data_IF_746154370963
#
_entry.id   IF_746154370963
#
_cell.length_a   1.000
_cell.length_b   1.000
_cell.length_c   1.000
_cell.angle_alpha   90.00
_cell.angle_beta   90.00
_cell.angle_gamma   90.00
#
_symmetry.space_group_name_H-M   'P 1'
#
loop_
_entity.id
_entity.type
_entity.pdbx_description
1 polymer ?
#
# COMPACT_ATOMS: atom_id res chain seq x y z
N UNK A 1 -11.91 -35.38 12.06
CA UNK A 1 -12.98 -34.55 11.45
C UNK A 1 -13.35 -33.43 12.48
N UNK A 2 -13.44 -31.70 12.36
CA UNK A 2 -12.38 -31.46 11.48
C UNK A 2 -12.47 -29.82 11.83
N UNK A 3 -11.39 -29.78 12.75
CA UNK A 3 -11.03 -28.53 12.98
C UNK A 3 -10.91 -27.44 12.25
N UNK A 4 -11.93 -26.45 11.94
CA UNK A 4 -11.34 -25.66 10.63
C UNK A 4 -10.26 -24.45 11.12
N UNK A 5 -9.45 -25.18 9.85
CA UNK A 5 -7.97 -23.98 9.98
C UNK A 5 -8.50 -22.54 10.39
N UNK A 6 -9.02 -21.95 11.37
CA UNK A 6 -9.15 -20.50 11.85
C UNK A 6 -8.01 -20.12 12.37
N UNK A 7 -7.26 -19.36 11.23
CA UNK A 7 -5.78 -18.53 12.58
C UNK A 7 -6.46 -17.60 13.13
N UNK A 8 -5.39 -17.35 14.05
CA UNK A 8 -5.58 -15.89 15.27
C UNK A 8 -5.33 -14.57 14.92
N UNK A 9 -4.83 -14.58 13.18
CA UNK A 9 -4.73 -13.68 12.36
C UNK A 9 -4.36 -14.08 11.08
N UNK A 10 -5.21 -13.15 9.80
CA UNK A 10 -4.85 -13.32 8.52
C UNK A 10 -3.71 -13.71 8.18
N UNK A 11 -3.79 -14.49 6.92
CA UNK A 11 -1.95 -13.96 6.05
C UNK A 11 -2.03 -13.02 5.38
N UNK A 12 -0.68 -12.61 5.02
CA UNK A 12 -0.46 -12.10 4.02
C UNK A 12 -0.66 -12.19 2.70
N UNK A 13 -0.76 -11.28 1.74
CA UNK A 13 -1.18 -11.08 0.21
C UNK A 13 -3.02 -12.05 0.25
N UNK A 14 -3.91 -12.38 1.43
CA UNK A 14 -5.00 -12.46 1.93
C UNK A 14 -6.36 -10.84 0.95
N UNK A 15 -6.74 -10.94 -0.08
CA UNK A 15 -8.04 -10.08 -0.21
C UNK A 15 -8.65 -10.69 0.81
N UNK A 16 -9.68 -9.32 0.91
CA UNK A 16 -10.38 -9.33 2.10
C UNK A 16 -11.06 -8.01 2.20
N UNK A 17 -12.10 -7.98 3.16
CA UNK A 17 -13.45 -6.77 3.01
C UNK A 17 -12.55 -6.13 4.23
N UNK A 18 -12.87 -4.96 4.68
CA UNK A 18 -12.72 -4.16 6.23
C UNK A 18 -13.39 -3.39 6.18
N UNK A 19 -13.80 -2.85 7.28
CA UNK A 19 -14.42 -2.08 8.34
C UNK A 19 -13.90 -1.63 9.32
N UNK A 20 -13.93 0.00 9.10
CA UNK A 20 -13.50 0.95 10.25
C UNK A 20 -14.63 0.50 11.58
N UNK A 21 -13.64 0.97 13.22
CA UNK A 21 -14.01 1.00 13.80
C UNK A 21 -14.07 2.08 14.67
N UNK A 22 -14.66 3.22 13.88
CA UNK A 22 -14.55 4.76 14.74
C UNK A 22 -14.37 4.77 15.90
N UNK A 23 -15.43 4.34 16.97
CA UNK A 23 -15.54 4.33 18.38
C UNK A 23 -14.07 3.90 18.90
N UNK A 24 -13.73 2.82 18.52
CA UNK A 24 -13.03 1.57 19.40
C UNK A 24 -11.24 2.49 19.05
N UNK A 25 -11.41 3.07 17.72
CA UNK A 25 -10.35 3.90 17.45
C UNK A 25 -9.83 4.80 18.60
N UNK A 26 -10.92 5.87 18.78
CA UNK A 26 -11.07 6.83 20.18
C UNK A 26 -11.02 6.39 21.20
N UNK A 27 -11.53 5.35 21.59
CA UNK A 27 -12.07 5.01 22.88
C UNK A 27 -10.93 5.34 24.16
N UNK A 28 -9.38 5.12 23.59
CA UNK A 28 -8.85 4.91 24.58
C UNK A 28 -8.74 6.38 25.13
N UNK A 29 -8.52 7.48 24.20
CA UNK A 29 -8.16 8.70 24.55
C UNK A 29 -9.21 8.89 25.53
N UNK A 30 -10.39 8.56 25.83
CA UNK A 30 -11.42 8.98 27.52
C UNK A 30 -11.68 10.45 27.04
N UNK A 31 -12.27 10.51 25.60
CA UNK A 31 -12.32 12.08 25.34
C UNK A 31 -13.84 11.72 24.92
N UNK A 32 -14.99 12.69 25.43
CA UNK A 32 -16.09 12.38 25.55
C UNK A 32 -16.82 12.84 24.04
N UNK A 33 -16.00 14.25 23.47
CA UNK A 33 -16.24 14.68 22.09
C UNK A 33 -15.91 13.76 20.88
N UNK A 34 -14.66 13.62 21.27
CA UNK A 34 -13.63 12.40 20.28
C UNK A 34 -15.05 10.96 20.52
N UNK A 35 -15.83 10.60 21.69
CA UNK A 35 -16.27 9.82 21.07
C UNK A 35 -17.73 9.75 20.59
N UNK A 36 -18.19 11.30 20.72
CA UNK A 36 -19.66 11.41 20.35
C UNK A 36 -19.31 11.86 18.53
N UNK A 37 -18.07 12.41 18.36
CA UNK A 37 -18.30 12.68 16.82
C UNK A 37 -17.51 11.16 16.00
N UNK A 38 -17.23 10.22 16.80
CA UNK A 38 -17.06 9.06 16.51
C UNK A 38 -18.44 8.25 16.12
N UNK A 39 -18.96 7.95 16.98
CA UNK A 39 -20.27 8.02 16.81
C UNK A 39 -21.63 8.54 16.15
N UNK A 40 -21.17 9.37 15.28
CA UNK A 40 -21.74 9.83 14.37
C UNK A 40 -21.18 9.32 12.60
N UNK A 41 -19.93 8.94 12.54
CA UNK A 41 -19.41 8.83 11.86
C UNK A 41 -20.32 6.98 11.12
N UNK A 42 -20.26 6.72 9.96
CA UNK A 42 -21.48 5.63 9.52
C UNK A 42 -20.01 5.20 8.85
N UNK A 43 -19.81 3.95 9.43
CA UNK A 43 -17.95 3.28 8.74
C UNK A 43 -18.74 2.59 7.80
N UNK A 44 -18.13 2.90 6.38
CA UNK A 44 -18.18 2.19 4.82
C UNK A 44 -17.23 0.60 4.92
N UNK A 45 -17.66 -0.27 4.16
CA UNK A 45 -17.24 -1.18 3.81
C UNK A 45 -16.39 -1.11 2.28
N UNK A 46 -15.12 -1.59 2.97
CA UNK A 46 -13.61 -1.53 1.69
C UNK A 46 -12.89 -3.17 1.24
N UNK A 47 -12.72 -2.74 0.18
CA UNK A 47 -12.19 -4.18 -0.44
C UNK A 47 -10.29 -3.60 -0.18
N UNK A 48 -9.77 -4.54 0.41
CA UNK A 48 -8.38 -4.46 0.81
C UNK A 48 -7.76 -5.73 -0.13
N UNK A 49 -6.25 -5.41 0.01
CA UNK A 49 -5.32 -6.53 -0.22
C UNK A 49 -4.20 -6.74 0.67
N UNK A 50 -4.21 -7.21 1.63
CA UNK A 50 -3.52 -7.45 2.78
C UNK A 50 -1.69 -7.57 2.35
N UNK A 51 -0.32 -6.78 3.02
CA UNK A 51 0.98 -7.17 2.75
C UNK A 51 1.48 -7.50 4.09
N UNK A 52 2.25 -7.38 4.35
CA UNK A 52 3.56 -8.06 5.56
C UNK A 52 3.39 -6.15 6.29
N UNK A 53 2.89 -5.92 7.46
CA UNK A 53 3.55 -5.60 8.30
C UNK A 53 5.29 -5.60 9.05
N UNK A 54 5.75 -4.94 9.55
CA UNK A 54 6.98 -5.43 10.10
C UNK A 54 7.16 -5.68 11.19
N UNK A 55 5.71 -6.13 11.78
CA UNK A 55 5.57 -6.48 13.14
C UNK A 55 4.93 -8.24 13.24
N UNK A 56 5.43 -8.76 13.40
CA UNK A 56 4.93 -10.58 13.42
C UNK A 56 3.76 -10.16 14.03
N UNK A 57 2.68 -11.16 13.68
CA UNK A 57 1.51 -11.17 15.02
C UNK A 57 1.59 -12.48 15.54
N UNK A 58 1.44 -12.03 16.97
CA UNK A 58 1.35 -13.05 18.30
C UNK A 58 0.36 -13.51 18.50
N UNK A 59 -0.28 -14.39 18.90
CA UNK A 59 -1.64 -14.81 19.82
C UNK A 59 -1.51 -14.11 20.91
N UNK A 60 -2.95 -13.95 21.02
CA UNK A 60 -3.60 -13.25 22.50
C UNK A 60 -2.93 -11.80 22.48
N UNK A 61 -2.91 -10.94 21.04
CA UNK A 61 -2.86 -9.56 21.30
C UNK A 61 -4.68 -9.21 20.59
N UNK A 62 -5.38 -7.75 21.21
CA UNK A 62 -6.45 -7.57 20.60
C UNK A 62 -6.73 -7.06 19.12
N UNK A 63 -5.39 -6.66 18.66
CA UNK A 63 -5.23 -6.33 17.33
C UNK A 63 -3.74 -7.03 16.76
N UNK A 64 -3.87 -6.84 15.44
CA UNK A 64 -2.96 -7.28 14.93
C UNK A 64 -2.38 -5.82 13.68
N UNK A 65 -0.98 -5.98 13.46
CA UNK A 65 -0.58 -5.04 12.83
C UNK A 65 -0.54 -5.36 11.12
N UNK A 66 -1.16 -4.68 10.07
CA UNK A 66 -1.21 -5.04 8.13
C UNK A 66 -0.75 -3.69 7.65
N UNK A 67 0.46 -3.83 6.86
CA UNK A 67 -0.14 -3.03 5.37
C UNK A 67 -1.27 -3.56 4.66
N UNK A 68 -1.83 -2.84 4.47
CA UNK A 68 -2.80 -2.87 3.51
C UNK A 68 -3.14 -1.77 2.14
N UNK A 69 -3.37 -2.01 0.78
CA UNK A 69 -3.56 -1.50 -0.19
C UNK A 69 -4.79 -1.50 -0.45
N UNK A 70 -5.89 -0.64 -0.58
CA UNK A 70 -7.38 -0.36 -1.08
C UNK A 70 -6.79 -0.55 -2.92
N UNK A 71 -8.78 -1.68 -2.76
CA UNK A 71 -8.86 -1.67 -4.09
C UNK A 71 -10.29 -1.04 -4.52
N UNK A 72 -9.94 -0.12 -5.80
CA UNK A 72 -11.22 0.60 -6.56
C UNK A 72 -12.31 -0.26 -7.64
N UNK A 73 -13.30 0.20 -7.45
CA UNK A 73 -14.42 -0.27 -8.38
C UNK A 73 -13.90 0.12 -9.53
N UNK A 74 -13.28 1.30 -10.36
CA UNK A 74 -12.43 1.39 -11.46
C UNK A 74 -11.81 2.22 -11.43
N UNK A 75 -10.96 2.76 -13.30
CA UNK A 75 -9.72 3.45 -12.57
C UNK A 75 -9.90 4.66 -11.72
N UNK A 76 -8.24 5.36 -11.22
CA UNK A 76 -8.94 6.68 -10.31
C UNK A 76 -8.88 7.61 -10.88
N UNK A 77 -9.87 8.58 -10.16
CA UNK A 77 -9.78 9.64 -10.68
C UNK A 77 -8.14 10.10 -10.59
N UNK A 78 -7.56 11.55 -11.62
CA UNK A 78 -6.94 12.40 -11.76
C UNK A 78 -6.13 12.98 -10.53
N UNK A 79 -4.93 12.81 -9.85
CA UNK A 79 -5.11 13.90 -8.71
C UNK A 79 -3.19 14.97 -9.40
N UNK A 80 -3.81 15.95 -9.73
CA UNK A 80 -3.04 16.74 -10.13
C UNK A 80 -1.92 17.32 -9.48
N UNK A 81 -2.75 17.70 -7.94
CA UNK A 81 -1.76 18.09 -6.73
C UNK A 81 -0.45 17.10 -6.32
N UNK A 82 -0.68 15.92 -6.25
CA UNK A 82 0.25 14.73 -6.05
C UNK A 82 0.69 13.96 -7.42
N UNK A 83 0.47 14.45 -8.68
CA UNK A 83 0.92 14.31 -10.17
C UNK A 83 0.93 12.36 -9.72
N UNK A 84 -0.57 12.29 -10.13
CA UNK A 84 -0.76 11.20 -9.85
C UNK A 84 -1.85 10.79 -10.83
N UNK A 85 -1.94 10.13 -12.25
CA UNK A 85 -2.52 9.71 -13.50
C UNK A 85 -3.56 8.27 -13.42
N UNK A 86 -4.57 8.95 -14.25
CA UNK A 86 -5.62 7.43 -14.27
C UNK A 86 -5.23 6.18 -14.35
N UNK A 87 -3.94 6.01 -15.18
CA UNK A 87 -3.42 4.78 -15.61
C UNK A 87 -2.25 4.19 -14.66
N UNK A 88 -2.15 4.49 -12.87
CA UNK A 88 -1.73 4.22 -11.99
C UNK A 88 -2.19 3.25 -11.10
N UNK A 89 -2.69 2.34 -11.77
CA UNK A 89 -3.40 1.45 -10.92
C UNK A 89 -3.16 -0.14 -11.79
N UNK A 90 -3.47 -1.01 -11.27
CA UNK A 90 -3.15 -2.18 -11.71
C UNK A 90 -4.48 -3.27 -11.53
N UNK A 91 -4.97 -3.76 -13.14
CA UNK A 91 -5.87 -4.75 -13.20
C UNK A 91 -6.10 -6.15 -11.92
N UNK A 92 -7.35 -6.38 -11.66
CA UNK A 92 -6.95 -7.70 -10.78
C UNK A 92 -7.68 -8.61 -11.86
N UNK A 93 -7.35 -9.62 -12.14
CA UNK A 93 -7.66 -10.99 -12.85
C UNK A 93 -8.91 -11.04 -12.35
N UNK A 94 -10.86 -11.16 -12.92
CA UNK A 94 -10.86 -11.40 -14.46
C UNK A 94 -10.49 -10.11 -15.30
N UNK A 95 -10.66 -8.58 -14.54
CA UNK A 95 -10.31 -7.88 -15.22
C UNK A 95 -9.07 -7.57 -16.47
N UNK A 96 -9.24 -7.10 -17.31
CA UNK A 96 -8.14 -6.70 -18.06
C UNK A 96 -7.85 -5.59 -19.17
N UNK A 97 -8.94 -4.70 -18.80
CA UNK A 97 -9.22 -3.32 -18.78
C UNK A 97 -8.04 -2.62 -18.67
N UNK A 98 -7.08 -2.33 -18.94
CA UNK A 98 -5.83 -0.81 -18.69
C UNK A 98 -5.50 0.14 -19.81
N UNK A 99 -5.85 1.73 -20.09
CA UNK A 99 -5.32 2.51 -20.80
C UNK A 99 -3.85 2.13 -21.11
N UNK A 100 -3.42 2.09 -20.46
CA UNK A 100 -1.73 1.39 -20.89
C UNK A 100 -1.09 0.45 -21.03
N UNK A 101 -2.16 -0.54 -21.04
CA UNK A 101 -2.23 -2.04 -21.55
C UNK A 101 -1.87 -3.16 -20.66
N UNK A 102 -1.83 -2.67 -19.62
CA UNK A 102 -0.91 -3.28 -18.20
C UNK A 102 -1.48 -4.54 -17.66
N UNK A 103 -0.60 -6.11 -17.82
CA UNK A 103 -1.32 -7.33 -17.19
C UNK A 103 -1.86 -6.96 -16.21
N UNK A 104 -3.06 -8.00 -15.83
CA UNK A 104 -3.32 -7.94 -14.67
C UNK A 104 -3.08 -9.30 -13.65
N UNK A 105 -3.14 -8.55 -12.51
CA UNK A 105 -2.39 -9.44 -11.68
C UNK A 105 -3.20 -10.59 -11.04
N UNK A 106 -3.10 -11.66 -11.37
CA UNK A 106 -3.75 -12.82 -11.28
C UNK A 106 -3.93 -13.50 -9.21
N UNK A 107 -5.60 -13.28 -9.09
CA UNK A 107 -5.26 -14.57 -7.84
C UNK A 107 -4.93 -15.96 -7.95
N UNK A 108 -5.19 -16.45 -6.90
CA UNK A 108 -4.50 -18.28 -7.20
C UNK A 108 -5.98 -18.55 -7.72
N UNK A 109 -5.58 -20.04 -8.57
CA UNK A 109 -7.01 -20.20 -9.28
C UNK A 109 -7.79 -21.02 -8.63
N UNK A 110 -7.20 -21.95 -7.40
CA UNK A 110 -8.40 -22.42 -6.56
C UNK A 110 -9.29 -21.68 -5.98
N UNK A 111 -9.00 -19.98 -5.83
CA UNK A 111 -10.28 -19.31 -5.50
C UNK A 111 -10.29 -17.78 -6.48
N UNK A 112 -10.85 -17.74 -7.44
CA UNK A 112 -10.75 -17.04 -8.46
C UNK A 112 -11.24 -15.49 -7.69
N UNK A 113 -11.11 -14.44 -8.23
CA UNK A 113 -11.37 -13.28 -7.63
C UNK A 113 -13.02 -13.25 -8.24
N UNK A 114 -13.72 -12.79 -7.14
CA UNK A 114 -15.26 -12.58 -7.18
C UNK A 114 -15.54 -11.74 -8.89
N UNK A 115 -14.92 -10.65 -8.52
CA UNK A 115 -15.10 -9.08 -9.30
C UNK A 115 -14.27 -9.01 -10.69
N UNK A 116 -15.51 -8.65 -11.83
CA UNK A 116 -14.48 -7.86 -12.93
C UNK A 116 -14.31 -6.53 -12.90
N UNK A 117 -14.27 -6.14 -12.50
CA UNK A 117 -14.09 -4.40 -12.79
C UNK A 117 -13.09 -3.49 -11.32
N UNK A 118 -11.99 -4.31 -10.99
CA UNK A 118 -11.01 -4.11 -10.23
C UNK A 118 -10.24 -3.97 -10.19
N UNK A 119 -9.57 -3.02 -9.30
CA UNK A 119 -8.04 -2.29 -9.40
C UNK A 119 -6.90 -1.96 -7.79
N UNK A 120 -5.95 -2.39 -8.54
CA UNK A 120 -5.30 -1.55 -7.15
C UNK A 120 -4.77 -0.45 -7.78
N UNK A 121 -5.18 0.60 -6.48
CA UNK A 121 -4.67 1.60 -6.67
C UNK A 121 -3.59 2.19 -6.33
N UNK A 122 -2.28 2.33 -7.23
CA UNK A 122 -1.22 3.07 -6.59
C UNK A 122 -1.14 4.06 -5.54
N UNK A 123 -0.23 4.25 -4.75
CA UNK A 123 -0.46 5.01 -2.97
C UNK A 123 -1.33 4.96 -2.73
N UNK A 124 -2.31 3.97 -2.71
CA UNK A 124 -3.23 3.69 -1.49
C UNK A 124 -2.86 2.67 -0.28
N UNK A 125 -1.18 2.23 -0.15
CA UNK A 125 -0.89 1.55 0.88
C UNK A 125 -1.40 2.65 2.47
N UNK A 126 -1.59 2.05 3.28
CA UNK A 126 -1.59 2.34 4.46
C UNK A 126 -1.08 1.38 5.48
N UNK A 127 -1.29 1.10 6.51
CA UNK A 127 -1.11 0.78 8.21
C UNK A 127 -2.01 0.64 8.39
N UNK A 128 -3.11 -0.35 8.88
CA UNK A 128 -3.74 -1.11 9.57
C UNK A 128 -3.88 -1.64 10.66
N UNK A 129 -4.61 -1.39 11.77
CA UNK A 129 -4.44 -2.61 12.98
C UNK A 129 -6.01 -3.34 12.76
N UNK A 130 -6.05 -4.61 12.27
CA UNK A 130 -6.83 -5.77 11.67
C UNK A 130 -7.53 -6.32 13.89
N UNK A 131 -8.53 -5.88 14.13
CA UNK A 131 -9.34 -6.60 15.50
C UNK A 131 -9.53 -7.90 15.56
N UNK A 132 -8.87 -8.75 16.47
CA UNK A 132 -8.80 -10.17 16.87
C UNK A 132 -10.14 -10.42 16.40
N UNK A 133 -10.34 -11.78 15.92
CA UNK A 133 -11.80 -12.34 16.07
C UNK A 133 -12.13 -12.94 16.70
N UNK A 134 -12.87 -13.66 17.74
CA UNK A 134 -13.36 -14.58 18.76
C UNK A 134 -13.48 -15.92 17.67
N UNK A 135 -13.67 -15.79 16.45
CA UNK A 135 -13.75 -16.94 15.83
C UNK A 135 -13.15 -17.42 14.99
N UNK A 136 -11.66 -16.31 15.03
CA UNK A 136 -10.63 -16.50 14.17
C UNK A 136 -10.95 -16.08 12.87
N UNK A 137 -9.78 -16.49 11.49
CA UNK A 137 -9.33 -16.17 10.24
C UNK A 137 -9.60 -17.69 9.46
N UNK A 138 -10.48 -17.68 8.92
CA UNK A 138 -10.45 -19.01 7.80
C UNK A 138 -9.80 -18.65 6.86
N UNK A 139 -8.23 -18.79 6.80
CA UNK A 139 -7.52 -18.68 5.33
C UNK A 139 -8.12 -19.11 4.40
N UNK A 140 -8.76 -20.47 4.47
CA UNK A 140 -9.03 -21.56 3.29
C UNK A 140 -10.09 -20.98 2.13
N UNK A 141 -10.87 -20.26 2.91
CA UNK A 141 -11.76 -19.66 1.79
C UNK A 141 -11.22 -17.80 1.25
N UNK A 142 -10.03 -17.17 1.71
CA UNK A 142 -9.79 -16.43 1.40
C UNK A 142 -8.52 -16.45 0.24
N UNK A 143 -9.46 -15.31 -1.00
CA UNK A 143 -8.92 -15.40 -2.25
C UNK A 143 -7.50 -14.42 -1.94
N UNK A 144 -6.72 -14.92 -2.54
CA UNK A 144 -5.25 -14.62 -2.58
C UNK A 144 -4.09 -14.31 -3.32
N UNK A 145 -3.38 -13.65 -3.29
CA UNK A 145 -1.99 -13.11 -4.83
C UNK A 145 -0.99 -14.82 -4.29
N UNK A 146 -0.53 -15.46 -4.85
CA UNK A 146 1.00 -15.69 -4.98
C UNK A 146 2.03 -14.67 -4.64
N UNK A 147 3.38 -15.52 -4.33
CA UNK A 147 4.49 -14.53 -3.82
C UNK A 147 4.89 -13.90 -5.29
N UNK A 148 4.42 -14.17 -6.16
CA UNK A 148 5.38 -13.96 -7.72
C UNK A 148 4.52 -13.59 -8.11
N UNK A 149 2.80 -13.00 -8.36
CA UNK A 149 1.90 -12.15 -8.78
C UNK A 149 2.02 -10.86 -7.37
N UNK A 150 2.31 -11.74 -6.46
CA UNK A 150 2.32 -10.21 -5.66
C UNK A 150 3.65 -9.18 -6.01
N UNK A 151 4.74 -10.05 -6.05
CA UNK A 151 6.05 -9.24 -6.19
C UNK A 151 6.15 -8.07 -7.74
N UNK A 152 5.07 -9.21 -8.90
CA UNK A 152 4.63 -7.93 -9.71
C UNK A 152 4.06 -7.80 -9.24
N UNK A 153 3.03 -7.53 -8.53
CA UNK A 153 1.86 -6.04 -8.22
C UNK A 153 3.30 -4.59 -7.75
N UNK A 154 3.58 -5.22 -6.71
CA UNK A 154 5.13 -4.11 -6.36
C UNK A 154 5.98 -3.33 -7.27
N UNK A 155 6.62 -4.15 -8.28
CA UNK A 155 7.41 -4.06 -9.37
C UNK A 155 6.38 -2.34 -10.12
N UNK A 156 4.97 -2.72 -10.31
CA UNK A 156 4.27 -1.95 -10.71
C UNK A 156 4.18 -0.34 -9.56
N UNK A 157 3.68 -0.84 -8.40
CA UNK A 157 3.90 0.39 -7.49
C UNK A 157 5.12 0.93 -8.37
N UNK A 158 6.43 0.48 -7.84
CA UNK A 158 7.64 1.06 -7.60
C UNK A 158 7.64 1.98 -8.94
N UNK A 159 7.36 1.54 -10.12
CA UNK A 159 7.17 1.97 -11.20
C UNK A 159 6.20 3.53 -11.68
N UNK A 160 5.21 3.58 -10.96
CA UNK A 160 4.14 4.75 -10.76
C UNK A 160 4.86 4.98 -9.66
N UNK A 161 5.97 5.05 -8.85
CA UNK A 161 6.17 5.97 -7.84
C UNK A 161 6.95 6.54 -8.62
N UNK A 162 8.51 6.04 -9.34
CA UNK A 162 9.13 6.19 -10.18
C UNK A 162 8.63 8.00 -10.86
N UNK A 163 7.47 7.13 -11.52
CA UNK A 163 6.90 8.65 -12.66
C UNK A 163 6.34 9.24 -11.95
N UNK A 164 5.51 9.29 -11.07
CA UNK A 164 4.74 10.23 -9.69
C UNK A 164 6.22 11.08 -9.65
N UNK A 165 6.91 10.39 -9.01
CA UNK A 165 8.34 11.60 -8.75
C UNK A 165 9.06 12.55 -9.72
N UNK A 166 9.52 11.46 -10.82
CA UNK A 166 10.08 12.63 -11.86
C UNK A 166 8.41 13.82 -12.52
N UNK A 167 7.22 13.17 -12.14
CA UNK A 167 6.40 14.08 -12.51
C UNK A 167 6.60 15.41 -11.44
N UNK A 168 6.73 15.21 -9.81
CA UNK A 168 6.45 15.91 -9.47
C UNK A 168 7.62 17.23 -9.52
N UNK A 169 9.16 16.78 -9.55
CA UNK A 169 10.10 16.95 -10.02
C UNK A 169 10.18 18.20 -11.40
N UNK A 170 9.28 18.14 -12.39
CA UNK A 170 9.44 18.32 -13.51
C UNK A 170 7.92 19.57 -12.77
N UNK A 171 7.26 19.65 -12.26
CA UNK A 171 6.37 20.77 -11.98
C UNK A 171 6.66 21.49 -11.03
N UNK A 172 7.92 21.20 -9.95
CA UNK A 172 8.39 22.28 -9.20
C UNK A 172 9.76 22.77 -9.66
N UNK A 173 9.92 22.34 -10.54
CA UNK A 173 11.38 22.79 -11.36
C UNK A 173 12.50 22.87 -10.71
N UNK A 174 13.60 22.64 -11.74
CA UNK A 174 15.11 22.59 -10.90
C UNK A 174 15.06 24.23 -9.92
N UNK A 175 15.04 23.73 -8.29
CA UNK A 175 15.01 24.27 -7.39
C UNK A 175 16.66 25.35 -7.38
N UNK A 176 16.81 26.56 -7.33
CA UNK A 176 17.75 27.18 -7.77
C UNK A 176 18.97 26.81 -6.81
N UNK A 177 20.02 26.09 -8.03
CA UNK A 177 21.05 25.80 -7.59
C UNK A 177 21.98 26.58 -6.97
N UNK A 178 22.39 27.15 -5.56
CA UNK A 178 23.48 27.80 -4.67
C UNK A 178 25.01 27.23 -5.81
N UNK A 179 24.68 28.05 -6.88
CA UNK A 179 26.10 28.39 -7.64
C UNK A 179 26.59 29.45 -6.73
N UNK A 180 27.79 29.74 -5.89
CA UNK A 180 29.02 30.39 -5.69
C UNK A 180 29.82 30.31 -4.57
N UNK A 181 30.53 29.44 -4.47
CA UNK A 181 32.11 29.53 -3.93
C UNK A 181 33.13 29.05 -5.02
N UNK A 182 33.42 29.82 -6.01
CA UNK A 182 34.84 29.91 -6.11
C UNK A 182 35.92 28.95 -6.35
N UNK A 183 36.34 28.26 -7.54
CA UNK A 183 37.40 27.57 -7.41
C UNK A 183 38.93 28.01 -7.06
N UNK A 184 39.35 26.89 -6.43
CA UNK A 184 41.10 27.01 -6.00
C UNK A 184 41.89 25.79 -6.80
N UNK A 185 43.04 25.71 -7.26
CA UNK A 185 43.14 24.55 -8.33
C UNK A 185 44.66 23.67 -7.82
N UNK A 186 44.28 22.38 -7.38
CA UNK A 186 45.86 21.70 -7.38
C UNK A 186 45.98 20.58 -8.06
N UNK A 187 47.54 20.81 -8.99
CA UNK A 187 48.32 20.24 -9.86
C UNK A 187 48.40 18.96 -10.23
N UNK A 188 48.66 18.69 -11.59
CA UNK A 188 48.98 17.90 -12.31
C UNK A 188 50.34 16.80 -11.74
N UNK A 189 49.97 15.32 -11.67
CA UNK A 189 51.24 14.24 -12.77
C UNK A 189 50.13 13.38 -13.21
N UNK A 190 49.91 12.94 -14.10
CA UNK A 190 50.40 11.79 -15.01
C UNK A 190 50.73 10.08 -14.81
N UNK A 191 50.67 9.49 -15.59
CA UNK A 191 50.03 8.65 -16.60
C UNK A 191 49.99 7.47 -16.61
N UNK A 192 49.35 6.75 -17.89
CA UNK A 192 48.91 5.41 -19.08
C UNK A 192 48.65 4.53 -17.97
N UNK A 193 48.01 3.45 -18.45
CA UNK A 193 48.04 2.56 -19.00
C UNK A 193 46.46 2.13 -20.08
N UNK A 194 46.70 1.27 -21.50
CA UNK A 194 45.63 0.99 -22.15
C UNK A 194 45.26 -0.39 -22.12
N UNK A 195 44.13 -1.04 -22.41
CA UNK A 195 43.43 -2.05 -23.22
C UNK A 195 42.44 -2.19 -23.47
N UNK A 196 41.85 -2.62 -24.12
CA UNK A 196 40.05 -2.94 -24.04
C UNK A 196 39.91 -4.38 -24.02
N UNK A 197 38.85 -5.56 -23.49
CA UNK A 197 38.36 -6.22 -23.95
C UNK A 197 36.89 -6.86 -23.29
N UNK A 198 35.70 -7.08 -24.12
CA UNK A 198 34.51 -7.56 -23.91
C UNK A 198 34.30 -8.73 -23.25
N UNK A 199 33.53 -9.33 -22.32
CA UNK A 199 32.81 -10.15 -22.34
C UNK A 199 32.20 -10.19 -20.78
N UNK A 200 30.92 -10.37 -20.88
CA UNK A 200 29.98 -10.35 -19.90
C UNK A 200 30.06 -11.94 -18.49
N UNK A 201 29.85 -11.86 -17.56
CA UNK A 201 28.81 -12.31 -16.36
C UNK A 201 28.85 -11.94 -14.98
N UNK A 202 27.22 -11.86 -14.86
CA UNK A 202 26.50 -11.27 -13.63
C UNK A 202 27.92 -11.57 -12.29
N UNK A 203 27.52 -10.34 -11.03
CA UNK A 203 26.98 -10.60 -10.24
C UNK A 203 26.32 -9.39 -9.23
N UNK A 204 25.28 -9.63 -8.70
CA UNK A 204 25.16 -8.64 -7.77
C UNK A 204 25.74 -8.32 -6.55
N UNK A 205 25.93 -7.21 -6.91
CA UNK A 205 26.28 -6.81 -5.55
C UNK A 205 25.78 -4.90 -5.31
N UNK A 206 24.57 -5.09 -4.80
CA UNK A 206 24.04 -3.81 -3.75
C UNK A 206 25.09 -3.62 -2.35
N UNK A 207 25.58 -2.35 -3.24
CA UNK A 207 26.16 -1.56 -2.26
C UNK A 207 25.81 -0.35 -1.84
N UNK A 208 24.82 -0.46 -0.66
CA UNK A 208 24.54 0.97 0.29
C UNK A 208 25.05 2.08 -0.22
N UNK A 209 24.04 2.90 -0.90
CA UNK A 209 23.83 4.75 -0.50
C UNK A 209 22.69 5.02 0.30
N UNK A 210 22.74 3.89 1.71
CA UNK A 210 21.69 4.44 2.92
C UNK A 210 21.92 5.38 2.88
N UNK A 211 20.97 6.74 2.47
CA UNK A 211 19.98 7.76 4.19
C UNK A 211 18.93 8.26 2.98
N UNK A 212 19.77 8.96 2.25
CA UNK A 212 18.79 9.92 1.82
C UNK A 212 17.40 9.54 0.47
N UNK A 213 17.84 8.40 0.05
CA UNK A 213 16.33 7.87 -0.78
C UNK A 213 15.16 7.37 0.44
N UNK A 214 15.50 7.28 1.90
CA UNK A 214 14.13 7.03 2.33
C UNK A 214 13.86 8.21 2.91
N UNK A 215 14.10 9.52 3.23
CA UNK A 215 13.62 11.06 3.40
C UNK A 215 12.57 10.96 2.26
N UNK A 216 12.96 11.02 1.07
CA UNK A 216 12.74 11.59 -0.23
C UNK A 216 11.07 10.35 -0.35
N UNK A 217 11.79 9.24 0.12
CA UNK A 217 9.95 8.32 -0.03
C UNK A 217 9.10 8.68 1.57
N UNK A 218 9.69 8.83 2.23
CA UNK A 218 9.26 9.22 3.92
C UNK A 218 8.73 10.65 2.87
N UNK A 219 8.73 11.84 2.54
CA UNK A 219 8.10 13.25 2.33
C UNK A 219 6.99 12.95 1.47
N UNK A 220 7.77 12.14 0.45
CA UNK A 220 6.92 11.80 -0.61
C UNK A 220 4.59 10.63 -0.27
N UNK A 221 5.64 10.60 0.98
CA UNK A 221 3.91 9.69 1.29
C UNK A 221 4.00 8.12 1.15
N UNK A 222 5.07 7.74 0.40
CA UNK A 222 5.23 6.19 -0.45
C UNK A 222 4.88 4.99 1.26
N UNK A 223 5.41 5.01 1.83
CA UNK A 223 5.01 4.90 2.93
C UNK A 223 4.25 5.57 4.22
N UNK A 224 3.06 5.15 4.81
CA UNK A 224 2.23 5.76 6.07
C UNK A 224 3.40 5.83 6.89
N UNK A 225 2.85 7.10 7.30
CA UNK A 225 4.47 8.16 8.31
C UNK A 225 5.25 7.29 9.33
N UNK A 226 6.39 6.74 9.08
CA UNK A 226 7.23 5.93 9.92
C UNK A 226 7.28 6.11 11.11
N UNK A 227 6.86 7.22 11.43
CA UNK A 227 6.11 8.21 13.28
C UNK A 227 5.32 7.89 13.20
N UNK A 228 4.12 7.48 12.75
CA UNK A 228 2.69 7.13 12.35
C UNK A 228 2.25 6.65 14.12
N UNK A 229 2.36 7.34 15.44
CA UNK A 229 1.39 7.02 16.32
C UNK A 229 0.49 6.21 16.02
N UNK A 230 0.59 4.20 16.52
CA UNK A 230 0.29 3.77 16.69
C UNK A 230 -1.68 4.05 16.70
N UNK A 231 -1.54 5.22 17.79
CA UNK A 231 -2.98 5.25 17.83
C UNK A 231 -4.12 5.59 16.91
N UNK A 232 -3.38 6.63 15.87
CA UNK A 232 -3.72 6.97 15.15
C UNK A 232 -4.05 6.38 13.39
N UNK A 233 -3.36 4.97 13.80
CA UNK A 233 -3.76 3.71 12.60
C UNK A 233 -5.21 3.47 12.72
N UNK A 234 -5.79 3.45 11.52
CA UNK A 234 -7.11 2.88 11.88
C UNK A 234 -7.23 1.53 11.86
N UNK A 235 -8.50 1.47 13.24
CA UNK A 235 -8.90 -0.28 13.49
C UNK A 235 -10.08 -0.21 13.20
N UNK A 236 -9.81 -1.65 12.57
CA UNK A 236 -11.10 -2.62 11.92
C UNK A 236 -10.98 -3.85 11.71
N UNK A 237 -12.49 -4.07 11.54
CA UNK A 237 -13.19 -5.11 11.45
C UNK A 237 -12.68 -5.71 10.21
N UNK A 238 -12.54 -7.45 9.88
CA UNK A 238 -11.85 -7.95 8.90
C UNK A 238 -12.77 -9.25 8.67
N UNK A 239 -13.10 -9.20 7.48
CA UNK A 239 -13.45 -10.67 6.74
C UNK A 239 -12.81 -10.85 5.52
N UNK A 240 -12.27 -12.83 5.33
CA UNK A 240 -12.26 -13.12 4.32
C UNK A 240 -13.22 -13.39 3.15
N UNK A 241 -14.13 -13.93 3.65
CA UNK A 241 -15.18 -14.06 2.94
C UNK A 241 -15.41 -12.64 1.86
N UNK A 242 -15.09 -12.23 1.20
CA UNK A 242 -15.61 -11.19 0.40
C UNK A 242 -17.28 -11.22 -0.48
N UNK A 243 -17.15 -12.52 -0.91
CA UNK A 243 -18.47 -12.41 -1.55
C UNK A 243 -20.09 -12.36 -0.79
N UNK A 244 -19.70 -13.25 0.27
CA UNK A 244 -20.72 -13.11 1.85
C UNK A 244 -20.99 -11.22 2.02
N UNK A 245 -19.82 -10.62 2.19
CA UNK A 245 -20.14 -9.29 2.65
C UNK A 245 -19.67 -8.02 1.80
N UNK A 246 -19.89 -8.36 0.42
CA UNK A 246 -19.73 -7.11 0.08
C UNK A 246 -19.73 -7.83 -2.25
N UNK A 247 -20.65 -6.92 -2.58
CA UNK A 247 -21.15 -6.79 -3.87
C UNK A 247 -19.83 -5.60 -4.69
N UNK A 248 -20.13 -6.20 -6.42
CA UNK A 248 -19.49 -5.73 -6.88
C UNK A 248 -19.87 -4.21 -6.61
N UNK A 249 -21.27 -4.39 -7.03
CA UNK A 249 -22.14 -2.54 -6.92
C UNK A 249 -21.80 -1.98 -5.61
N UNK A 250 -21.45 -2.95 -4.43
CA UNK A 250 -21.22 -1.50 -3.15
C UNK A 250 -19.78 -1.55 -2.93
N UNK A 251 -19.05 -1.75 -3.86
CA UNK A 251 -17.44 -1.70 -3.86
C UNK A 251 -17.62 0.15 -3.62
N UNK A 252 -17.20 1.01 -3.11
CA UNK A 252 -16.60 2.53 -2.78
C UNK A 252 -15.52 2.82 -3.18
N UNK A 253 -15.41 3.80 -3.79
CA UNK A 253 -13.62 4.64 -4.18
C UNK A 253 -12.94 4.46 -2.67
N UNK A 254 -11.81 3.90 -2.81
CA UNK A 254 -10.44 4.05 -1.56
C UNK A 254 -10.77 5.41 -1.31
N UNK A 255 -10.47 6.68 -1.67
CA UNK A 255 -11.14 8.08 -1.03
C UNK A 255 -11.30 8.25 -0.20
N UNK A 256 -12.92 7.39 0.21
CA UNK A 256 -13.56 7.51 0.69
C UNK A 256 -13.15 7.29 2.34
N UNK A 257 -12.17 6.27 2.12
CA UNK A 257 -11.53 5.37 3.41
C UNK A 257 -10.81 6.75 4.24
N UNK A 258 -9.94 7.33 3.54
CA UNK A 258 -9.03 8.50 4.02
C UNK A 258 -9.82 9.69 4.40
N UNK A 259 -11.10 9.93 4.23
CA UNK A 259 -12.05 10.83 4.33
C UNK A 259 -12.55 10.55 5.95
N UNK A 260 -12.96 9.10 5.86
CA UNK A 260 -13.77 8.49 7.12
C UNK A 260 -12.77 8.96 8.49
N UNK A 261 -10.84 8.62 7.98
CA UNK A 261 -9.92 8.64 8.70
C UNK A 261 -9.78 9.82 9.22
N UNK A 262 -9.60 10.88 8.33
CA UNK A 262 -9.47 12.41 8.79
C UNK A 262 -10.73 13.01 9.55
N UNK A 263 -11.80 12.25 8.89
CA UNK A 263 -13.12 13.26 9.90
C UNK A 263 -12.92 11.95 11.70
N UNK A 264 -12.10 11.01 12.12
CA UNK A 264 -11.95 11.20 12.93
C UNK A 264 -10.79 11.57 13.78
N UNK A 265 -9.53 12.25 13.10
CA UNK A 265 -8.41 12.43 13.76
C UNK A 265 -8.28 14.09 13.75
N UNK A 266 -9.83 14.68 13.36
CA UNK A 266 -9.68 16.12 13.52
C UNK A 266 -10.32 16.44 14.83
#
# INVERSE_FOLDING_TARGET
MSDEDCFFAPTPWDYAVVRMDPVAMVQHLDDAQALEAAARIQPTIYLVHLSWDSVFPFPGKPWYGFSASLVGPSLRAVDEERCISSDMCIPIFPNTAHPGGREPVRPKPERPFPFDNCYHWSFTDMKIRVIASPEGFNTRIAVKLDAYEDTRREEFFATDGYLQAEALKARDGPSPSVEDVEAAPTSSDETEDEQASIRSYSTFESSVRSAESIDTMTEMGFFGDPSGNIEFQPLVHLWLDIEARLKQEDIVSPVHFYEEIDAITQ
#
